data_IF_048520701302
#
_entry.id   IF_048520701302
#
_cell.length_a   1.000
_cell.length_b   1.000
_cell.length_c   1.000
_cell.angle_alpha   90.00
_cell.angle_beta   90.00
_cell.angle_gamma   90.00
#
_symmetry.space_group_name_H-M   'P 1'
#
loop_
_entity.id
_entity.type
_entity.pdbx_description
1 polymer ?
#
# COMPACT_ATOMS: atom_id res chain seq x y z
N UNK A 1 15.48 6.55 2.06
CA UNK A 1 14.33 6.30 2.40
C UNK A 1 14.77 4.60 2.80
N UNK A 2 15.11 4.39 3.72
CA UNK A 2 15.41 2.92 4.56
C UNK A 2 14.05 2.08 4.56
N UNK A 3 13.40 2.70 5.34
CA UNK A 3 12.11 2.06 5.38
C UNK A 3 10.98 2.20 4.32
N UNK A 4 11.33 2.64 3.28
CA UNK A 4 10.13 2.84 2.67
C UNK A 4 9.62 0.75 1.87
N UNK A 5 10.95 0.64 1.13
CA UNK A 5 10.90 -0.23 0.38
C UNK A 5 10.79 -1.90 1.15
N UNK A 6 11.16 -2.10 2.57
CA UNK A 6 10.44 -2.74 2.82
C UNK A 6 9.02 -2.59 3.51
N UNK A 7 8.56 -1.78 3.72
CA UNK A 7 6.23 -1.50 4.11
C UNK A 7 5.98 -1.59 2.42
N UNK A 8 6.65 -1.25 2.19
CA UNK A 8 6.06 -0.94 0.55
C UNK A 8 5.78 -2.74 0.03
N UNK A 9 7.06 -3.37 0.11
CA UNK A 9 6.92 -4.82 -0.43
C UNK A 9 5.97 -5.45 0.19
N UNK A 10 5.91 -5.03 2.05
CA UNK A 10 4.88 -5.87 2.91
C UNK A 10 3.90 -5.75 2.02
N UNK A 11 3.23 -4.34 1.88
CA UNK A 11 1.84 -4.20 1.55
C UNK A 11 1.43 -5.10 0.27
N UNK A 12 2.71 -4.91 -0.74
CA UNK A 12 2.49 -5.41 -1.93
C UNK A 12 2.12 -7.51 -1.94
N UNK A 13 3.30 -7.73 -1.07
CA UNK A 13 3.35 -9.40 -1.05
C UNK A 13 1.66 -9.36 -0.54
N UNK A 14 1.19 -9.37 0.00
CA UNK A 14 0.43 -8.79 1.13
C UNK A 14 -1.34 -8.97 0.82
N UNK A 15 -1.02 -8.73 -1.00
CA UNK A 15 -1.98 -8.10 -1.89
C UNK A 15 -2.76 -6.86 -1.42
N UNK A 16 -2.23 -5.71 -0.57
CA UNK A 16 -3.00 -4.47 -0.35
C UNK A 16 -3.06 -3.68 -1.38
N UNK A 17 -1.82 -3.79 -1.76
CA UNK A 17 -1.22 -2.86 -3.39
C UNK A 17 -0.72 -3.55 -4.32
N UNK A 18 -1.52 -4.85 -4.66
CA UNK A 18 -1.13 -5.10 -5.87
C UNK A 18 -0.29 -4.88 -7.24
N UNK A 19 -0.99 -3.74 -7.92
CA UNK A 19 -0.79 -3.15 -8.83
C UNK A 19 -0.38 -1.35 -9.00
N UNK A 20 0.11 -1.29 -7.92
CA UNK A 20 0.54 -0.29 -7.77
C UNK A 20 2.43 -0.05 -8.00
N UNK A 21 2.45 0.72 -8.45
CA UNK A 21 4.06 1.10 -9.02
C UNK A 21 4.30 2.36 -8.03
N UNK A 22 5.56 1.98 -7.78
CA UNK A 22 6.31 2.91 -6.66
C UNK A 22 6.45 4.25 -7.15
N UNK A 23 7.17 4.59 -8.42
CA UNK A 23 6.97 5.43 -9.43
C UNK A 23 5.91 6.26 -9.39
N UNK A 24 4.88 5.46 -9.54
CA UNK A 24 3.49 6.64 -9.70
C UNK A 24 2.72 7.13 -8.08
N UNK A 25 3.79 7.15 -7.28
CA UNK A 25 3.46 7.27 -5.96
C UNK A 25 4.09 8.76 -5.95
N UNK A 26 2.85 9.52 -5.39
CA UNK A 26 3.53 10.90 -4.86
C UNK A 26 4.65 11.12 -3.68
N UNK A 27 5.86 11.82 -3.49
CA UNK A 27 6.73 12.21 -2.22
C UNK A 27 5.90 11.62 -1.33
N UNK A 28 4.29 12.66 -0.93
CA UNK A 28 3.72 12.31 0.49
C UNK A 28 3.58 11.06 0.87
N UNK A 29 2.63 10.16 -0.38
CA UNK A 29 3.02 8.76 0.07
C UNK A 29 3.69 7.44 0.31
N UNK A 30 5.04 7.98 -0.33
CA UNK A 30 5.96 7.91 -0.02
C UNK A 30 6.68 7.82 1.38
N UNK A 31 6.51 9.04 1.71
CA UNK A 31 6.48 9.18 3.46
C UNK A 31 5.62 8.46 4.01
N UNK A 32 4.87 8.33 3.87
CA UNK A 32 3.52 8.05 4.62
C UNK A 32 3.81 6.49 4.65
N UNK A 33 4.59 5.62 3.51
CA UNK A 33 4.73 4.29 3.70
C UNK A 33 5.93 4.07 4.21
N UNK A 34 6.83 4.80 4.01
CA UNK A 34 8.30 4.82 4.92
C UNK A 34 7.93 4.95 7.08
N UNK A 35 6.62 5.56 7.35
CA UNK A 35 6.51 6.02 8.49
C UNK A 35 5.51 4.78 8.97
N UNK A 36 5.30 4.32 8.38
CA UNK A 36 4.25 2.93 8.82
C UNK A 36 5.24 1.82 9.78
N UNK A 37 4.13 1.48 10.70
CA UNK A 37 4.84 1.13 12.06
C UNK A 37 4.35 -0.45 11.41
N UNK A 38 5.29 -1.80 11.92
CA UNK A 38 4.58 -2.98 11.87
C UNK A 38 3.38 -3.72 12.05
N UNK A 39 2.96 -2.71 13.12
CA UNK A 39 1.62 -3.11 14.23
C UNK A 39 0.16 -2.55 12.48
N UNK A 40 0.40 -1.13 12.44
CA UNK A 40 -0.64 -0.31 11.15
C UNK A 40 0.04 -1.40 10.21
N UNK A 41 0.73 -1.84 9.45
CA UNK A 41 1.05 -2.67 8.07
C UNK A 41 -0.01 -4.00 8.38
N UNK A 42 0.26 -4.85 9.86
CA UNK A 42 -0.79 -5.40 9.92
C UNK A 42 -2.02 -5.55 9.86
N UNK A 43 -2.56 -4.06 10.73
CA UNK A 43 -3.83 -3.90 10.35
C UNK A 43 -4.32 -3.92 9.11
N UNK A 44 -4.07 -2.92 8.07
CA UNK A 44 -4.01 -3.05 6.87
C UNK A 44 -3.91 -4.42 5.90
N UNK A 45 -3.22 -5.54 5.97
CA UNK A 45 -2.99 -6.69 5.98
C UNK A 45 -4.45 -7.49 5.87
N UNK A 46 -4.62 -7.22 7.61
CA UNK A 46 -5.95 -8.21 8.36
C UNK A 46 -7.20 -7.38 7.62
N UNK A 47 -7.23 -6.42 7.61
CA UNK A 47 -8.35 -5.59 6.37
C UNK A 47 -8.40 -5.96 4.99
N UNK A 48 -7.04 -6.07 4.19
CA UNK A 48 -7.46 -6.67 3.24
C UNK A 48 -7.64 -7.99 2.61
N UNK A 49 -7.18 -8.89 3.75
CA UNK A 49 -7.86 -9.96 3.69
C UNK A 49 -8.40 -10.69 3.86
N UNK A 50 -9.61 -10.06 4.84
CA UNK A 50 -10.92 -9.93 5.96
C UNK A 50 -12.07 -9.19 4.99
N UNK A 51 -11.60 -8.02 4.11
CA UNK A 51 -12.51 -7.70 2.97
C UNK A 51 -12.60 -8.09 1.72
N UNK A 52 -11.35 -8.53 1.48
CA UNK A 52 -10.84 -8.40 0.03
C UNK A 52 -10.46 -6.95 -0.78
N UNK A 53 -10.52 -6.53 0.01
CA UNK A 53 -9.95 -5.05 -0.19
C UNK A 53 -8.71 -4.68 -0.49
N UNK A 54 -8.56 -4.42 -1.34
CA UNK A 54 -7.10 -4.21 -2.04
C UNK A 54 -7.59 -2.54 -2.80
N UNK A 55 -6.12 -1.71 -2.64
CA UNK A 55 -5.97 0.01 -3.21
C UNK A 55 -5.34 -0.51 -4.84
N UNK A 56 -6.14 -0.83 -5.80
CA UNK A 56 -5.43 0.05 -6.76
C UNK A 56 -5.55 1.16 -7.55
N UNK A 57 -4.54 1.99 -8.26
CA UNK A 57 -4.63 2.81 -9.20
C UNK A 57 -4.92 2.97 -10.26
N UNK A 58 -6.06 3.28 -10.74
CA UNK A 58 -6.65 3.65 -11.78
C UNK A 58 -6.10 4.71 -13.02
N UNK A 59 -5.76 3.93 -14.05
CA UNK A 59 -5.13 4.84 -14.95
C UNK A 59 -5.43 6.40 -15.01
N UNK A 60 -6.51 7.31 -13.98
CA UNK A 60 -6.36 8.78 -13.83
C UNK A 60 -5.74 8.71 -12.53
N UNK A 61 -4.70 7.69 -12.25
CA UNK A 61 -3.97 8.34 -10.83
C UNK A 61 -4.88 8.10 -9.73
N UNK A 62 -6.33 7.81 -9.90
CA UNK A 62 -6.99 7.73 -8.52
C UNK A 62 -6.69 6.53 -7.92
N UNK A 63 -6.98 6.53 -6.36
CA UNK A 63 -6.64 5.55 -5.38
C UNK A 63 -8.35 5.34 -5.39
N UNK A 64 -8.52 3.82 -5.68
CA UNK A 64 -9.71 3.02 -5.53
C UNK A 64 -9.43 1.85 -4.68
N UNK A 65 -10.47 1.80 -3.98
CA UNK A 65 -10.41 0.77 -2.60
C UNK A 65 -11.81 -0.59 -3.50
N UNK A 66 -10.60 -1.08 -3.82
CA UNK A 66 -11.55 -2.42 -4.34
C UNK A 66 -12.23 -3.20 -3.12
N UNK A 67 -13.00 -4.39 -3.68
CA UNK A 67 -13.50 -5.18 -2.86
C UNK A 67 -12.95 -6.70 -3.39
#
# INVERSE_FOLDING_TARGET
MPGFQSNFDQLKKSNVIPDVDENMLPKVVHDAIENLTDAEIAVLVNLSQKTGSHIYLNQNHQVICGF
#
